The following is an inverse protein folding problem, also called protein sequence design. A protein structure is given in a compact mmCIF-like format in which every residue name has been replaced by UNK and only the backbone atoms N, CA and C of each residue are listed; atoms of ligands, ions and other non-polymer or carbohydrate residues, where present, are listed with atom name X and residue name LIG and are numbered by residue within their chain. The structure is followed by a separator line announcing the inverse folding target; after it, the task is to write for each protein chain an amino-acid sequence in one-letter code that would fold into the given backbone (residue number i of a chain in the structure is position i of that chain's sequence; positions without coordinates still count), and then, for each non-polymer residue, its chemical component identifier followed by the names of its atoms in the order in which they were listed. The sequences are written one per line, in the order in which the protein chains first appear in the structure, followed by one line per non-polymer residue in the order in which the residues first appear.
data_IF_174119229301
#
_entry.id   IF_174119229301
#
_cell.length_a   1.000
_cell.length_b   1.000
_cell.length_c   1.000
_cell.angle_alpha   90.00
_cell.angle_beta   90.00
_cell.angle_gamma   90.00
#
_symmetry.space_group_name_H-M   'P 1'
#
loop_
_entity.id
_entity.type
_entity.pdbx_description
1 polymer ?
#
# COMPACT_ATOMS: atom_id res chain seq x y z
N UNK A 1 12.90 -59.42 -14.32
CA UNK A 1 12.77 -58.69 -13.27
C UNK A 1 13.16 -57.12 -13.58
N UNK A 2 12.27 -56.39 -14.81
CA UNK A 2 13.14 -55.36 -15.10
C UNK A 2 11.95 -54.51 -15.90
N UNK A 3 10.71 -54.62 -15.03
CA UNK A 3 9.33 -53.28 -14.96
C UNK A 3 8.75 -52.90 -14.32
N UNK A 4 9.95 -52.50 -13.22
CA UNK A 4 9.34 -51.72 -11.51
C UNK A 4 9.96 -50.50 -10.97
N UNK A 5 10.75 -49.98 -12.10
CA UNK A 5 11.67 -48.52 -12.08
C UNK A 5 10.94 -47.41 -12.55
N UNK A 6 9.99 -47.34 -13.36
CA UNK A 6 9.46 -46.19 -14.22
C UNK A 6 8.57 -45.85 -13.54
N UNK A 7 7.67 -46.24 -12.48
CA UNK A 7 6.79 -45.41 -11.69
C UNK A 7 7.28 -44.14 -10.40
N UNK A 8 8.54 -44.39 -9.86
CA UNK A 8 8.97 -43.26 -8.92
C UNK A 8 9.48 -41.63 -9.11
N UNK A 9 9.14 -41.61 -11.01
CA UNK A 9 9.77 -40.41 -11.04
C UNK A 9 8.48 -39.30 -11.04
N UNK A 10 6.82 -39.82 -11.56
CA UNK A 10 6.34 -38.78 -11.68
C UNK A 10 5.53 -38.41 -11.02
N UNK A 11 5.43 -38.45 -9.40
CA UNK A 11 4.75 -37.83 -8.54
C UNK A 11 5.81 -36.46 -7.46
N UNK A 12 6.74 -36.45 -7.95
CA UNK A 12 7.38 -35.37 -7.38
C UNK A 12 7.38 -33.77 -8.14
N UNK A 13 6.57 -33.63 -9.00
CA UNK A 13 6.47 -32.56 -9.54
C UNK A 13 4.87 -31.67 -9.53
N UNK A 14 4.06 -32.12 -8.54
CA UNK A 14 2.95 -31.30 -8.43
C UNK A 14 2.98 -30.39 -6.95
N UNK A 15 3.97 -30.21 -6.31
CA UNK A 15 4.18 -29.68 -5.45
C UNK A 15 5.27 -28.21 -4.94
N UNK A 16 4.79 -27.64 -6.46
CA UNK A 16 5.35 -26.16 -6.56
C UNK A 16 4.13 -25.46 -6.96
N UNK A 17 3.32 -25.52 -6.02
CA UNK A 17 2.01 -24.72 -5.69
C UNK A 17 2.80 -23.14 -5.18
N UNK A 18 3.23 -22.53 -5.99
CA UNK A 18 3.68 -20.95 -5.24
C UNK A 18 2.33 -20.61 -4.90
N UNK A 19 3.10 -20.14 -3.47
CA UNK A 19 2.11 -19.42 -2.96
C UNK A 19 1.71 -17.63 -3.05
N UNK A 20 0.62 -17.99 -4.26
CA UNK A 20 0.37 -16.80 -4.80
C UNK A 20 -0.43 -15.94 -3.95
N UNK A 21 -0.02 -14.40 -3.64
CA UNK A 21 -0.65 -13.82 -2.53
C UNK A 21 -2.22 -13.74 -3.20
N UNK A 22 -2.66 -13.27 -2.03
CA UNK A 22 -3.89 -12.81 -2.58
C UNK A 22 -5.03 -11.72 -3.51
N UNK A 23 -5.35 -11.33 -4.25
CA UNK A 23 -5.68 -10.25 -4.82
C UNK A 23 -5.93 -9.66 -3.94
N UNK A 24 -5.73 -8.47 -3.91
CA UNK A 24 -6.32 -6.84 -3.26
C UNK A 24 -6.96 -5.88 -3.78
N UNK A 25 -8.33 -5.64 -3.37
CA UNK A 25 -8.60 -3.96 -4.65
C UNK A 25 -8.69 -2.78 -3.57
N UNK A 26 -8.50 -1.66 -4.19
CA UNK A 26 -8.53 -0.47 -3.30
C UNK A 26 -10.04 -0.10 -3.24
N UNK A 27 -10.80 0.15 -2.50
CA UNK A 27 -11.88 1.11 -2.80
C UNK A 27 -12.28 1.91 -2.18
N UNK A 28 -11.58 2.66 -1.47
CA UNK A 28 -11.12 4.22 -1.34
C UNK A 28 -10.43 4.22 -0.70
N UNK A 29 -9.91 5.73 -0.54
CA UNK A 29 -8.44 6.55 -0.04
C UNK A 29 -9.25 7.59 0.69
N UNK A 30 -9.13 8.12 1.79
CA UNK A 30 -9.19 9.51 2.51
C UNK A 30 -8.19 9.73 3.64
N UNK A 31 -7.33 10.93 3.15
CA UNK A 31 -6.53 11.91 4.63
C UNK A 31 -7.94 11.92 6.21
N UNK A 32 -6.69 11.73 6.97
CA UNK A 32 -7.78 12.10 8.04
C UNK A 32 -6.77 12.62 8.83
N UNK A 33 -7.23 14.06 9.46
CA UNK A 33 -6.25 14.72 9.79
C UNK A 33 -6.38 14.90 11.58
N UNK A 34 -7.87 14.15 11.73
CA UNK A 34 -7.53 14.11 13.75
C UNK A 34 -7.81 12.48 14.04
N UNK A 35 -7.24 12.25 13.73
CA UNK A 35 -7.18 10.42 14.10
C UNK A 35 -5.78 10.76 15.89
N UNK A 36 -5.70 11.63 16.35
CA UNK A 36 -4.77 11.98 16.92
C UNK A 36 -5.04 12.67 18.21
N UNK A 37 -5.32 12.26 19.71
CA UNK A 37 -5.74 12.72 20.59
C UNK A 37 -4.65 14.10 21.57
N UNK A 38 -3.61 14.41 21.00
CA UNK A 38 -2.66 15.10 21.16
C UNK A 38 -1.26 14.44 21.08
N UNK A 39 -0.81 13.62 20.47
CA UNK A 39 0.01 13.08 20.43
C UNK A 39 1.52 13.62 19.57
N UNK A 40 0.20 14.23 18.48
CA UNK A 40 0.91 14.64 17.20
C UNK A 40 1.13 13.92 16.19
N UNK A 41 1.76 12.55 16.38
CA UNK A 41 2.40 11.72 15.08
C UNK A 41 1.62 11.49 14.40
N UNK A 42 0.04 11.54 15.04
CA UNK A 42 -0.76 10.86 13.71
C UNK A 42 -1.86 12.02 13.32
N UNK A 43 -1.14 13.10 13.21
CA UNK A 43 -1.90 14.48 12.80
C UNK A 43 -2.58 14.25 10.94
N UNK A 44 -1.06 13.22 10.21
CA UNK A 44 -1.62 13.61 8.78
C UNK A 44 -2.40 11.89 8.30
N UNK A 45 -2.61 11.12 8.46
CA UNK A 45 -2.80 10.00 8.13
C UNK A 45 -3.61 9.67 7.01
N UNK A 46 -2.96 8.88 5.66
CA UNK A 46 -4.16 8.30 4.73
C UNK A 46 -4.52 7.12 5.47
N UNK A 47 -6.06 6.97 5.08
CA UNK A 47 -6.52 5.52 4.95
C UNK A 47 -6.84 5.12 4.25
N UNK A 48 -6.35 3.99 4.02
CA UNK A 48 -6.99 3.11 2.52
C UNK A 48 -7.31 1.97 3.10
N UNK A 49 -8.78 1.83 1.72
CA UNK A 49 -9.49 0.45 2.37
C UNK A 49 -9.77 -0.63 1.28
N UNK A 50 -9.41 -1.67 2.07
CA UNK A 50 -9.58 -2.68 0.64
C UNK A 50 -11.39 -3.36 0.92
N UNK A 51 -11.14 -4.48 -0.44
CA UNK A 51 -12.50 -4.67 -0.22
C UNK A 51 -12.57 -6.21 0.68
N UNK A 52 -11.49 -6.54 1.25
CA UNK A 52 -11.28 -7.70 2.02
C UNK A 52 -10.05 -6.96 2.83
N UNK A 53 -9.91 -7.92 4.19
CA UNK A 53 -8.46 -7.75 4.79
C UNK A 53 -7.60 -7.79 3.91
N UNK A 54 -6.35 -7.36 4.16
CA UNK A 54 -4.97 -7.77 3.65
C UNK A 54 -4.50 -9.48 4.14
N UNK A 55 -4.06 -10.35 3.42
CA UNK A 55 -3.32 -11.53 3.88
C UNK A 55 -2.32 -11.68 4.48
N UNK A 56 -1.55 -11.39 3.87
CA UNK A 56 -0.43 -11.02 3.57
C UNK A 56 0.64 -9.46 3.55
N UNK A 57 1.83 -9.19 3.75
CA UNK A 57 2.81 -8.19 3.11
C UNK A 57 2.36 -7.69 1.83
N UNK A 58 2.08 -6.38 1.71
CA UNK A 58 2.07 -5.83 0.13
C UNK A 58 2.72 -4.76 0.43
N UNK A 59 3.52 -4.37 -1.12
CA UNK A 59 4.00 -3.05 -1.40
C UNK A 59 3.24 -1.91 -2.06
N UNK A 60 3.34 -1.08 -1.35
CA UNK A 60 2.27 0.02 -1.77
C UNK A 60 2.48 1.40 -2.16
N UNK A 61 2.95 1.87 -2.74
CA UNK A 61 3.15 3.10 -3.60
C UNK A 61 1.67 4.14 -3.67
N UNK A 62 2.53 5.72 -3.26
CA UNK A 62 1.76 6.66 -3.32
C UNK A 62 2.01 7.39 -4.46
N UNK A 63 1.34 8.43 -4.88
CA UNK A 63 1.42 9.81 -5.64
C UNK A 63 0.53 10.83 -4.97
N UNK A 64 0.54 11.82 -4.34
CA UNK A 64 -0.13 12.42 -3.77
C UNK A 64 0.10 14.20 -4.04
N UNK A 65 -1.17 14.73 -4.92
CA UNK A 65 -0.38 16.30 -5.14
C UNK A 65 -1.54 16.85 -4.95
N UNK A 66 -1.61 18.22 -4.32
CA UNK A 66 -2.35 19.12 -3.92
C UNK A 66 -3.34 19.93 -4.78
N UNK A 67 -3.61 20.52 -4.24
CA UNK A 67 -4.38 22.07 -5.33
C UNK A 67 -2.96 23.08 -5.13
N UNK A 68 -2.15 23.17 -4.36
CA UNK A 68 -1.17 24.18 -4.35
C UNK A 68 0.21 23.40 -5.38
N UNK A 69 -0.28 21.88 -5.93
CA UNK A 69 1.04 21.59 -6.83
C UNK A 69 2.11 20.59 -5.60
N UNK A 70 1.99 21.11 -4.90
CA UNK A 70 2.53 20.49 -3.07
C UNK A 70 2.51 18.57 -4.32
N UNK A 71 4.02 17.90 -4.18
CA UNK A 71 3.74 16.61 -4.45
C UNK A 71 4.33 15.65 -3.23
N UNK A 72 3.83 14.78 -2.70
CA UNK A 72 4.39 13.68 -2.20
C UNK A 72 4.27 12.69 -3.19
N UNK A 73 5.21 11.75 -2.46
CA UNK A 73 5.38 10.53 -3.46
C UNK A 73 6.32 9.55 -2.45
N UNK A 74 5.83 8.46 -2.51
CA UNK A 74 6.65 7.61 -1.72
C UNK A 74 6.08 6.32 -1.26
N UNK A 75 6.93 4.72 -0.88
CA UNK A 75 6.20 3.53 -1.24
C UNK A 75 6.47 2.92 0.40
N UNK A 76 5.87 1.67 0.96
CA UNK A 76 6.28 0.85 2.28
C UNK A 76 5.66 -0.24 2.14
N UNK A 77 5.35 -0.72 3.02
CA UNK A 77 4.61 -2.65 3.11
C UNK A 77 3.33 -2.10 3.91
N UNK A 78 2.26 -2.39 3.27
CA UNK A 78 1.06 -2.98 4.26
C UNK A 78 0.94 -4.26 5.03
N UNK A 79 0.60 -4.14 5.86
CA UNK A 79 1.05 -5.55 6.66
C UNK A 79 -0.23 -5.89 7.50
N UNK A 80 -0.98 -7.41 7.64
CA UNK A 80 -2.17 -7.57 7.78
C UNK A 80 -1.58 -7.65 9.28
N UNK A 81 -2.68 -6.63 10.34
CA UNK A 81 -3.05 -6.20 11.22
C UNK A 81 -3.20 -7.51 12.57
N UNK A 82 -2.37 -7.99 13.15
CA UNK A 82 -2.80 -8.88 13.96
C UNK A 82 -3.28 -8.34 15.02
N UNK A 83 -3.98 -7.24 15.27
CA UNK A 83 -4.83 -7.05 16.53
C UNK A 83 -5.89 -6.99 16.07
N UNK A 84 -6.39 -7.12 14.79
CA UNK A 84 -7.90 -6.59 14.42
C UNK A 84 -7.71 -7.15 12.71
N UNK A 85 -7.81 -8.43 12.82
CA UNK A 85 -7.62 -9.54 11.19
C UNK A 85 -8.54 -9.12 9.87
N UNK A 86 -9.82 -8.14 10.76
CA UNK A 86 -11.00 -8.60 9.89
C UNK A 86 -10.79 -7.00 9.57
N UNK A 87 -10.01 -6.43 10.18
CA UNK A 87 -10.24 -4.76 9.72
C UNK A 87 -9.58 -4.33 8.00
N UNK A 88 -10.50 -4.19 7.55
CA UNK A 88 -10.19 -3.55 6.00
C UNK A 88 -9.59 -2.60 5.67
N UNK A 89 -8.93 -1.58 6.47
CA UNK A 89 -8.05 -0.50 5.96
C UNK A 89 -7.27 -0.52 6.96
N UNK A 90 -6.09 0.10 6.11
CA UNK A 90 -4.75 0.21 6.62
C UNK A 90 -4.26 1.81 6.85
N UNK A 91 -4.53 2.50 7.71
CA UNK A 91 -3.81 3.55 8.61
C UNK A 91 -2.32 3.86 8.00
N UNK A 92 -2.03 4.87 7.45
CA UNK A 92 -0.68 5.38 6.76
C UNK A 92 -0.10 6.81 7.78
N UNK A 93 0.91 6.82 7.97
CA UNK A 93 0.61 8.25 8.53
C UNK A 93 1.82 8.63 7.27
N UNK A 94 1.64 9.69 6.49
CA UNK A 94 2.18 10.71 5.30
C UNK A 94 3.33 10.94 5.70
N UNK A 95 3.71 11.24 6.74
CA UNK A 95 5.41 11.37 7.37
C UNK A 95 6.40 10.37 6.61
N UNK A 96 5.89 9.41 6.51
CA UNK A 96 6.64 8.31 6.39
C UNK A 96 6.96 7.95 4.76
N UNK A 97 6.65 8.50 4.17
CA UNK A 97 7.48 9.08 2.45
C UNK A 97 8.01 10.21 2.26
N UNK A 98 8.43 10.87 3.37
CA UNK A 98 9.44 11.66 3.05
C UNK A 98 10.74 10.93 2.74
N UNK A 99 11.90 10.96 1.32
CA UNK A 99 12.60 10.40 1.62
C UNK A 99 13.93 11.49 1.15
N UNK A 100 14.87 11.28 0.90
CA UNK A 100 15.70 12.30 0.51
C UNK A 100 15.41 13.57 -0.39
N UNK A 101 15.12 12.94 -1.68
CA UNK A 101 14.57 13.73 -2.77
C UNK A 101 13.18 14.66 -2.23
N UNK A 102 12.63 14.18 -1.30
CA UNK A 102 11.52 14.99 -1.12
C UNK A 102 12.33 16.84 -0.70
N UNK A 103 11.23 17.88 -0.57
CA UNK A 103 11.50 19.43 -0.14
C UNK A 103 11.97 19.27 1.37
N UNK A 104 12.92 20.02 1.41
CA UNK A 104 13.59 20.32 3.16
C UNK A 104 12.44 20.56 4.19
N UNK A 105 11.25 21.56 3.66
CA UNK A 105 10.14 21.42 4.25
C UNK A 105 8.89 20.47 4.01
N UNK A 106 9.28 19.62 3.54
CA UNK A 106 8.24 18.38 3.57
C UNK A 106 7.20 18.16 4.49
N UNK A 107 7.28 17.95 5.84
CA UNK A 107 6.88 18.00 6.34
C UNK A 107 5.81 19.10 6.95
N UNK A 108 6.05 19.90 6.88
CA UNK A 108 5.15 21.32 7.15
C UNK A 108 4.44 21.65 5.54
N UNK A 109 4.87 21.15 4.73
CA UNK A 109 4.15 21.58 3.55
C UNK A 109 2.97 20.46 3.88
N UNK A 110 3.23 18.93 4.46
CA UNK A 110 2.07 18.09 4.62
C UNK A 110 1.11 18.56 5.88
N UNK A 111 1.45 18.83 6.69
CA UNK A 111 0.85 19.73 7.47
C UNK A 111 -0.04 20.37 6.95
N UNK A 112 0.22 21.50 6.03
CA UNK A 112 -0.61 22.41 5.62
C UNK A 112 -1.06 22.49 4.85
N UNK A 113 -0.68 21.58 3.57
CA UNK A 113 -1.69 21.28 2.60
C UNK A 113 -2.22 20.15 2.13
N UNK A 114 -1.83 18.93 2.80
CA UNK A 114 -2.33 17.98 2.88
C UNK A 114 -3.68 17.46 4.05
N UNK A 115 -4.61 17.58 3.49
CA UNK A 115 -5.86 17.86 4.11
C UNK A 115 -7.16 17.92 3.62
N UNK A 116 -8.14 16.66 3.57
CA UNK A 116 -9.21 17.02 3.39
C UNK A 116 -9.73 18.07 2.34
N UNK A 117 -9.97 17.64 1.13
CA UNK A 117 -10.73 18.30 0.32
C UNK A 117 -9.93 19.56 -0.05
N UNK A 118 -8.34 18.83 -0.21
CA UNK A 118 -7.77 20.05 -0.69
C UNK A 118 -6.49 19.22 -1.24
N UNK A 119 -6.70 17.72 -1.88
CA UNK A 119 -5.98 16.77 -2.47
C UNK A 119 -6.55 16.34 -3.99
N UNK A 120 -6.10 17.38 -5.03
CA UNK A 120 -6.31 17.46 -6.28
C UNK A 120 -6.09 16.04 -7.25
N UNK A 121 -5.28 15.04 -6.59
CA UNK A 121 -4.91 13.97 -7.12
C UNK A 121 -4.81 13.40 -5.85
N UNK A 122 -4.95 11.56 -5.75
CA UNK A 122 -4.19 10.42 -5.24
C UNK A 122 -4.07 9.42 -5.88
N UNK A 123 -2.93 9.01 -6.46
CA UNK A 123 -2.34 7.84 -6.94
C UNK A 123 -2.37 6.47 -5.53
N UNK A 124 -3.06 5.26 -5.85
CA UNK A 124 -2.36 4.24 -5.15
C UNK A 124 -1.98 3.22 -5.82
N UNK A 125 -0.94 2.61 -5.61
CA UNK A 125 -0.34 1.37 -5.96
C UNK A 125 -0.20 -0.08 -5.52
N UNK A 126 -0.63 -0.98 -5.79
CA UNK A 126 -0.34 -2.13 -5.00
C UNK A 126 0.69 -2.96 -5.59
N UNK A 127 1.32 -3.40 -4.98
CA UNK A 127 2.43 -5.01 -5.53
C UNK A 127 2.78 -5.84 -4.82
N UNK A 128 3.02 -6.65 -5.20
CA UNK A 128 2.87 -8.06 -4.23
C UNK A 128 4.43 -7.78 -3.73
N UNK A 129 5.37 -7.46 -4.30
CA UNK A 129 6.76 -6.70 -3.19
C UNK A 129 6.99 -5.85 -3.89
N UNK A 130 8.14 -4.93 -3.51
CA UNK A 130 8.35 -3.67 -3.82
C UNK A 130 9.22 -4.11 -5.36
N UNK A 131 8.49 -2.96 -6.39
CA UNK A 131 9.09 -3.18 -7.94
C UNK A 131 10.44 -2.78 -7.82
N UNK A 132 11.01 -3.30 -8.49
CA UNK A 132 12.75 -2.80 -9.24
C UNK A 132 12.89 -2.53 -10.60
N UNK A 133 10.94 -2.47 -11.18
CA UNK A 133 11.38 -1.75 -12.86
C UNK A 133 10.17 -1.61 -13.11
N UNK A 134 9.80 -2.87 -13.95
CA UNK A 134 8.78 -2.49 -15.15
C UNK A 134 7.25 -3.68 -14.44
N UNK A 135 7.64 -3.81 -13.03
CA UNK A 135 6.47 -4.46 -12.70
C UNK A 135 4.84 -3.60 -12.61
N UNK A 136 4.36 -4.58 -13.20
CA UNK A 136 2.62 -3.89 -13.51
C UNK A 136 1.73 -3.76 -11.61
N UNK A 137 1.16 -2.65 -10.90
CA UNK A 137 0.72 -3.16 -9.72
C UNK A 137 -0.47 -4.25 -9.40
N UNK A 138 -0.19 -5.12 -9.05
CA UNK A 138 -1.20 -5.88 -8.87
C UNK A 138 -3.00 -5.49 -8.44
N UNK A 139 -3.15 -3.73 -8.34
CA UNK A 139 -4.14 -3.13 -8.03
C UNK A 139 -3.54 -1.32 -7.90
N UNK A 140 -4.30 -0.80 -8.79
CA UNK A 140 -4.18 0.72 -9.15
C UNK A 140 -5.70 1.67 -8.91
N UNK A 141 -5.57 2.45 -8.26
CA UNK A 141 -6.54 3.40 -8.43
C UNK A 141 -6.13 4.86 -7.87
N UNK A 142 -6.57 5.93 -8.97
CA UNK A 142 -6.74 7.11 -9.20
C UNK A 142 -7.88 7.77 -8.45
N UNK A 143 -7.49 8.45 -7.44
CA UNK A 143 -8.59 9.56 -6.56
C UNK A 143 -8.31 10.34 -7.39
N UNK A 144 -9.02 11.49 -7.21
CA UNK A 144 -9.22 12.98 -7.60
C UNK A 144 -10.11 14.20 -6.83
N UNK A 145 -10.09 14.99 -6.29
CA UNK A 145 -10.10 16.05 -5.83
C UNK A 145 -11.05 15.54 -4.28
N UNK A 146 -9.95 14.76 -3.28
CA UNK A 146 -10.39 14.43 -2.11
C UNK A 146 -10.12 15.31 -1.14
#
# INVERSE_FOLDING_TARGET
MKKLLWMGAILSLMMMGGCSKDPVKIISAQVVDDMDKGSGNFDRVLKICFDKPISSDYYHKIILVTNEAFKLDGGNYLKPMASDPDNKCQYRNLYTYIHKDSPLNARQMIKDYVRPGNISQLLIQIYNDKPEGKEIPVDEKLFKNI
#
